data_IF_243494080281
#
_entry.id   IF_243494080281
#
_cell.length_a   1.000
_cell.length_b   1.000
_cell.length_c   1.000
_cell.angle_alpha   90.00
_cell.angle_beta   90.00
_cell.angle_gamma   90.00
#
_symmetry.space_group_name_H-M   'P 1'
#
loop_
_entity.id
_entity.type
_entity.pdbx_description
1 polymer ?
#
# COMPACT_ATOMS: atom_id res chain seq x y z
N UNK A 1 23.77 -24.62 4.06
CA UNK A 1 22.20 -24.20 3.91
C UNK A 1 21.63 -22.86 3.66
N UNK A 2 21.31 -22.95 2.20
CA UNK A 2 21.11 -21.43 1.74
C UNK A 2 20.28 -20.20 2.78
N UNK A 3 20.63 -18.82 2.98
CA UNK A 3 20.30 -18.49 3.91
C UNK A 3 18.89 -17.29 3.33
N UNK A 4 17.81 -18.60 3.10
CA UNK A 4 16.48 -18.09 2.64
C UNK A 4 15.23 -17.99 3.83
N UNK A 5 15.80 -17.87 4.90
CA UNK A 5 14.98 -17.69 6.28
C UNK A 5 15.11 -16.44 6.77
N UNK A 6 15.84 -15.30 6.64
CA UNK A 6 16.11 -13.97 7.14
C UNK A 6 15.00 -13.37 8.12
N UNK A 7 13.81 -13.48 7.40
CA UNK A 7 12.43 -12.41 7.84
C UNK A 7 12.25 -13.07 8.97
N UNK A 8 11.60 -12.00 9.94
CA UNK A 8 11.30 -13.04 11.37
C UNK A 8 9.99 -13.14 10.78
N UNK A 9 8.95 -13.85 12.25
CA UNK A 9 7.43 -13.95 11.60
C UNK A 9 7.09 -12.89 11.29
N UNK A 10 6.88 -11.72 12.61
CA UNK A 10 6.61 -10.46 12.69
C UNK A 10 6.77 -9.47 11.26
N UNK A 11 7.61 -9.32 10.62
CA UNK A 11 8.21 -8.80 9.31
C UNK A 11 7.46 -9.50 8.40
N UNK A 12 7.85 -10.83 8.45
CA UNK A 12 6.47 -11.56 7.22
C UNK A 12 5.22 -11.08 6.76
N UNK A 13 4.41 -10.98 8.37
CA UNK A 13 3.18 -10.71 8.36
C UNK A 13 2.78 -9.23 8.30
N UNK A 14 3.53 -8.29 9.00
CA UNK A 14 4.00 -6.77 8.32
C UNK A 14 3.44 -6.72 6.77
N UNK A 15 4.58 -7.59 5.87
CA UNK A 15 4.94 -7.16 4.91
C UNK A 15 3.13 -8.13 3.96
N UNK A 16 3.54 -9.21 4.55
CA UNK A 16 1.96 -9.95 3.72
C UNK A 16 0.73 -9.06 3.76
N UNK A 17 0.23 -8.32 5.04
CA UNK A 17 -0.81 -7.70 5.57
C UNK A 17 -0.79 -6.04 4.69
N UNK A 18 0.61 -5.21 4.51
CA UNK A 18 1.26 -4.03 3.56
C UNK A 18 0.69 -4.66 2.18
N UNK A 19 1.05 -5.85 2.02
CA UNK A 19 0.64 -6.00 0.43
C UNK A 19 -0.29 -6.45 -0.04
N UNK A 20 -1.33 -6.64 0.67
CA UNK A 20 -2.78 -7.34 0.36
C UNK A 20 -3.43 -5.87 0.84
N UNK A 21 -3.38 -4.89 1.53
CA UNK A 21 -3.74 -3.41 1.94
C UNK A 21 -3.68 -2.77 0.71
N UNK A 22 -2.21 -3.05 0.46
CA UNK A 22 -1.81 -2.06 -1.13
C UNK A 22 -2.87 -2.25 -2.40
N UNK A 23 -2.57 -3.96 -2.46
CA UNK A 23 -3.31 -4.47 -3.74
C UNK A 23 -5.26 -4.18 -3.23
N UNK A 24 -5.84 -4.79 -2.48
CA UNK A 24 -6.97 -4.38 -2.03
C UNK A 24 -7.45 -2.48 -2.21
N UNK A 25 -6.79 -1.55 -1.83
CA UNK A 25 -6.67 -0.45 -1.85
C UNK A 25 -6.41 0.53 -3.50
N UNK A 26 -5.91 -0.77 -4.37
CA UNK A 26 -5.90 -0.24 -5.67
C UNK A 26 -7.45 -0.56 -6.21
N UNK A 27 -7.73 -2.03 -6.12
CA UNK A 27 -8.91 -2.38 -6.14
C UNK A 27 -10.10 -1.54 -6.25
N UNK A 28 -10.06 -0.35 -4.85
CA UNK A 28 -10.59 0.20 -4.60
C UNK A 28 -10.98 1.64 -5.20
N UNK A 29 -9.55 1.62 -5.21
CA UNK A 29 -9.61 3.09 -6.01
C UNK A 29 -10.13 2.82 -7.86
N UNK A 30 -9.97 1.31 -8.31
CA UNK A 30 -10.49 1.68 -9.79
C UNK A 30 -12.30 1.66 -9.57
N UNK A 31 -12.77 0.74 -8.25
CA UNK A 31 -14.34 0.83 -8.36
C UNK A 31 -14.39 2.11 -8.06
N UNK A 32 -13.58 3.11 -7.30
CA UNK A 32 -14.30 5.05 -7.10
C UNK A 32 -14.08 5.68 -8.51
N UNK A 33 -13.34 5.29 -9.32
CA UNK A 33 -13.25 5.81 -10.84
C UNK A 33 -13.53 5.22 -11.22
N UNK A 34 -14.55 4.25 -11.39
CA UNK A 34 -15.71 3.71 -12.21
C UNK A 34 -16.92 4.51 -11.87
N UNK A 35 -17.05 4.25 -10.25
CA UNK A 35 -18.38 5.19 -9.81
C UNK A 35 -18.19 6.91 -10.06
N UNK A 36 -17.10 6.86 -9.85
CA UNK A 36 -16.98 8.85 -10.80
C UNK A 36 -17.25 8.95 -12.34
N UNK A 37 -17.30 8.41 -12.87
CA UNK A 37 -17.30 7.97 -14.09
C UNK A 37 -18.85 7.84 -14.67
N UNK A 38 -19.65 6.94 -13.70
CA UNK A 38 -20.93 7.09 -14.14
C UNK A 38 -21.76 8.01 -12.94
N UNK A 39 -21.25 8.95 -12.04
CA UNK A 39 -21.51 9.95 -11.60
C UNK A 39 -21.59 11.37 -12.74
N UNK A 40 -20.33 11.41 -13.10
CA UNK A 40 -20.15 12.60 -14.05
C UNK A 40 -20.48 12.43 -15.85
N UNK A 41 -19.72 10.96 -16.29
CA UNK A 41 -19.74 10.85 -17.66
C UNK A 41 -21.01 10.33 -18.29
N UNK A 42 -21.53 9.22 -17.60
CA UNK A 42 -22.51 8.52 -17.90
C UNK A 42 -24.12 9.36 -18.51
N UNK A 43 -24.51 8.86 -19.73
CA UNK A 43 -25.67 9.38 -20.24
C UNK A 43 -27.09 9.48 -19.12
N UNK A 44 -26.79 7.88 -18.03
CA UNK A 44 -27.63 8.47 -17.11
C UNK A 44 -26.92 8.11 -16.07
N UNK A 45 -26.78 9.38 -15.28
CA UNK A 45 -25.84 9.61 -14.17
C UNK A 45 -26.20 9.18 -12.78
N UNK A 46 -25.27 8.33 -12.38
CA UNK A 46 -25.79 7.31 -10.59
C UNK A 46 -24.35 8.01 -9.69
N UNK A 47 -24.75 7.89 -8.41
CA UNK A 47 -23.94 7.84 -7.15
C UNK A 47 -23.96 6.71 -6.81
N UNK A 48 -24.32 5.61 -6.86
CA UNK A 48 -24.29 4.18 -6.13
C UNK A 48 -23.29 4.04 -5.83
N UNK A 49 -22.21 4.08 -7.14
CA UNK A 49 -20.83 3.78 -7.31
C UNK A 49 -19.83 4.50 -6.23
N UNK A 50 -20.10 5.91 -6.03
CA UNK A 50 -19.14 6.72 -5.48
C UNK A 50 -19.87 6.06 -3.62
N UNK A 51 -20.89 5.85 -3.51
CA UNK A 51 -21.45 6.11 -2.10
C UNK A 51 -21.04 4.85 -1.80
N UNK A 52 -20.98 3.42 -2.52
CA UNK A 52 -19.92 1.85 -2.15
C UNK A 52 -18.76 1.63 -1.92
N UNK A 53 -18.22 2.34 -2.96
CA UNK A 53 -17.01 2.54 -3.09
C UNK A 53 -16.32 3.12 -2.47
N UNK A 54 -16.59 5.11 -2.16
CA UNK A 54 -16.25 6.04 -1.50
C UNK A 54 -15.88 5.21 0.18
N UNK A 55 -16.29 5.23 0.91
CA UNK A 55 -16.41 4.45 2.05
C UNK A 55 -15.45 3.49 1.92
N UNK A 56 -15.55 2.54 1.04
CA UNK A 56 -14.78 1.10 1.46
C UNK A 56 -12.88 1.69 0.80
N UNK A 57 -12.99 2.48 0.06
CA UNK A 57 -11.77 3.26 -0.20
C UNK A 57 -11.18 3.95 0.85
N UNK A 58 -12.02 4.84 1.27
CA UNK A 58 -11.79 5.61 2.26
C UNK A 58 -10.76 4.54 3.71
N UNK A 59 -11.47 3.69 4.03
CA UNK A 59 -11.08 2.86 5.00
C UNK A 59 -9.96 1.53 4.78
N UNK A 60 -9.47 1.33 3.69
CA UNK A 60 -8.53 0.72 3.05
C UNK A 60 -7.65 1.96 3.06
N UNK A 61 -7.44 3.34 2.21
CA UNK A 61 -6.51 4.20 2.30
C UNK A 61 -6.21 4.41 3.80
N UNK A 62 -7.06 4.61 4.81
CA UNK A 62 -6.51 4.67 6.62
C UNK A 62 -5.60 3.38 7.04
N UNK A 63 -6.33 2.38 6.45
CA UNK A 63 -5.53 1.16 7.17
C UNK A 63 -4.42 0.94 6.52
N UNK A 64 -4.04 1.10 5.07
CA UNK A 64 -2.85 1.35 4.11
C UNK A 64 -1.57 2.49 4.65
N UNK A 65 -2.68 3.49 5.28
CA UNK A 65 -1.36 5.05 6.15
C UNK A 65 -0.84 4.10 7.18
N UNK A 66 -1.89 3.33 8.27
CA UNK A 66 -1.22 2.54 9.77
C UNK A 66 -0.25 1.62 9.20
N UNK A 67 -0.50 0.88 8.32
CA UNK A 67 0.56 -0.56 8.06
C UNK A 67 1.80 0.34 7.02
N UNK A 68 2.07 1.61 6.71
CA UNK A 68 2.98 1.95 5.95
C UNK A 68 4.07 2.51 7.42
N UNK A 69 3.33 2.93 8.29
CA UNK A 69 3.95 3.15 9.66
C UNK A 69 4.48 2.30 10.66
N UNK A 70 3.29 1.28 10.39
CA UNK A 70 4.35 -0.26 11.07
C UNK A 70 5.13 -0.76 10.63
N UNK A 71 5.02 -0.87 9.08
CA UNK A 71 5.97 -1.22 7.99
C UNK A 71 7.60 -0.40 8.39
N UNK A 72 7.28 1.06 8.30
CA UNK A 72 8.56 2.30 8.51
C UNK A 72 9.24 1.48 9.94
N UNK A 73 8.43 1.08 10.57
CA UNK A 73 9.10 0.81 11.97
C UNK A 73 9.76 -0.69 11.91
N UNK A 74 9.10 -1.48 11.47
CA UNK A 74 9.12 -3.18 11.77
C UNK A 74 10.25 -3.84 10.54
N UNK A 75 9.86 -2.79 9.55
CA UNK A 75 10.93 -3.16 8.48
C UNK A 75 12.12 -2.12 8.11
N UNK A 76 12.18 -1.50 9.12
CA UNK A 76 13.28 -0.45 9.56
C UNK A 76 13.58 0.39 8.13
N UNK A 77 12.81 0.84 7.32
CA UNK A 77 12.89 1.84 6.51
C UNK A 77 13.67 3.30 6.79
N UNK A 78 13.78 3.74 5.58
CA UNK A 78 14.23 5.09 6.16
C UNK A 78 12.71 6.24 6.23
N UNK A 79 13.53 7.31 6.87
CA UNK A 79 12.02 8.48 6.86
C UNK A 79 11.45 8.58 5.23
N UNK A 80 12.52 9.02 4.27
CA UNK A 80 12.37 9.20 2.98
C UNK A 80 10.84 8.21 2.46
N UNK A 81 11.51 6.69 2.52
CA UNK A 81 10.51 5.33 2.43
C UNK A 81 9.41 5.59 2.84
N UNK A 82 9.43 5.93 4.51
CA UNK A 82 7.60 5.88 4.63
C UNK A 82 7.29 7.60 3.84
N UNK A 83 7.82 8.85 3.60
CA UNK A 83 7.15 9.95 2.77
C UNK A 83 6.69 9.84 1.36
N UNK A 84 7.82 8.77 0.77
CA UNK A 84 7.50 8.31 -0.77
C UNK A 84 6.26 7.58 -0.73
N UNK A 85 6.13 6.25 0.44
CA UNK A 85 4.58 5.53 0.67
C UNK A 85 3.31 6.29 0.96
N UNK A 86 3.25 7.61 1.78
CA UNK A 86 1.89 7.88 2.21
C UNK A 86 1.77 9.22 0.99
N UNK A 87 2.76 9.81 0.49
CA UNK A 87 2.84 10.27 -1.06
C UNK A 87 2.26 9.71 -2.16
N UNK A 88 2.78 8.46 -2.27
CA UNK A 88 1.90 7.43 -3.31
C UNK A 88 0.50 7.45 -3.35
N UNK A 89 0.32 7.05 -1.57
CA UNK A 89 -1.21 6.48 -1.28
C UNK A 89 -2.05 8.01 -1.65
N UNK A 90 -2.01 9.41 -2.21
CA UNK A 90 -2.68 10.16 -3.01
C UNK A 90 -3.29 10.12 -4.10
N UNK A 91 -2.17 10.09 -5.18
CA UNK A 91 -2.66 9.74 -6.27
C UNK A 91 -3.09 8.66 -6.68
N UNK A 92 -4.11 8.46 -7.61
CA UNK A 92 -4.92 6.89 -7.75
C UNK A 92 -3.35 6.04 -8.54
N UNK A 93 -3.58 4.46 -7.55
CA UNK A 93 -2.78 3.44 -8.14
C UNK A 93 -1.23 3.89 -7.95
N UNK A 94 -0.96 5.10 -7.33
CA UNK A 94 0.59 5.17 -7.02
C UNK A 94 0.92 4.18 -6.10
N UNK A 95 0.00 3.45 -4.83
CA UNK A 95 -0.01 2.57 -4.33
C UNK A 95 1.10 1.44 -5.15
N UNK A 96 0.57 0.91 -5.81
CA UNK A 96 1.17 -0.15 -6.43
C UNK A 96 2.44 0.11 -6.84
N UNK A 97 2.78 1.36 -7.67
CA UNK A 97 3.89 1.99 -8.24
C UNK A 97 5.36 1.96 -6.95
N UNK A 98 4.86 2.54 -5.97
CA UNK A 98 5.24 2.39 -4.81
C UNK A 98 5.55 1.14 -4.01
N UNK A 99 4.90 -0.15 -4.42
CA UNK A 99 5.10 -1.62 -3.94
C UNK A 99 6.14 -1.97 -4.75
N UNK A 100 6.11 -1.71 -6.11
CA UNK A 100 6.86 -2.40 -7.31
C UNK A 100 7.99 -1.28 -7.22
N UNK A 101 8.32 -0.36 -6.91
CA UNK A 101 9.47 0.53 -6.27
C UNK A 101 10.24 -0.24 -4.97
N UNK A 102 9.59 -0.52 -4.22
CA UNK A 102 9.98 -0.90 -2.92
C UNK A 102 10.60 -2.60 -2.76
N UNK A 103 9.89 -3.13 -4.11
CA UNK A 103 9.77 -4.36 -4.06
C UNK A 103 11.75 -4.53 -5.04
N UNK A 104 11.09 -3.76 -5.85
CA UNK A 104 12.80 -3.76 -6.84
C UNK A 104 13.99 -3.63 -6.14
N UNK A 105 13.95 -2.35 -5.03
CA UNK A 105 15.00 -1.92 -4.01
C UNK A 105 14.91 -2.13 -3.00
N UNK A 106 14.53 -3.66 -2.65
CA UNK A 106 14.89 -4.19 -1.91
C UNK A 106 14.30 -3.72 0.01
N UNK A 107 13.67 -2.79 -0.28
CA UNK A 107 12.89 -2.35 0.71
C UNK A 107 11.76 -3.20 1.52
N UNK A 108 11.54 -4.14 0.67
CA UNK A 108 9.97 -5.11 1.26
C UNK A 108 11.18 -6.34 1.93
N UNK A 109 12.61 -6.15 2.14
CA UNK A 109 13.08 -6.92 2.58
C UNK A 109 14.05 -6.15 3.92
N UNK A 110 13.51 -6.50 4.97
CA UNK A 110 14.65 -6.09 6.21
C UNK A 110 15.85 -5.51 5.75
N UNK A 111 16.65 -4.86 5.64
CA UNK A 111 18.16 -4.10 5.89
C UNK A 111 19.06 -5.40 6.62
N UNK A 112 19.84 -6.32 6.18
CA UNK A 112 20.29 -6.79 6.95
C UNK A 112 21.82 -6.22 7.53
N UNK A 113 21.77 -5.33 8.14
CA UNK A 113 22.72 -4.67 8.20
C UNK A 113 23.83 -5.28 9.25
N UNK A 114 24.92 -5.72 9.01
CA UNK A 114 25.59 -6.64 10.16
C UNK A 114 26.15 -5.80 11.13
N UNK A 115 25.85 -6.15 12.05
CA UNK A 115 26.27 -5.13 13.67
C UNK A 115 27.70 -5.32 13.80
N UNK A 116 28.35 -4.20 13.17
CA UNK A 116 29.50 -3.80 13.37
C UNK A 116 30.39 -3.82 14.57
N UNK A 117 31.03 -4.99 15.37
CA UNK A 117 31.79 -5.31 16.46
C UNK A 117 32.51 -4.30 16.42
#
# INVERSE_FOLDING_TARGET
MPATDALTSRQRLTLRAFTAVAIFEAFTWVGLLTGMYFKYLATDTTEVGVKIFGPIHGAAFVAYLLLAVIAWRVLRWSFGTLVTALVCSVPPLFTVVFEVWAARTGRLVPEQRPALV
#
